data_IF_314562585991
#
_entry.id   IF_314562585991
#
_cell.length_a   1.000
_cell.length_b   1.000
_cell.length_c   1.000
_cell.angle_alpha   90.00
_cell.angle_beta   90.00
_cell.angle_gamma   90.00
#
_symmetry.space_group_name_H-M   'P 1'
#
loop_
_entity.id
_entity.type
_entity.pdbx_description
1 polymer ?
#
# COMPACT_ATOMS: atom_id res chain seq x y z
N UNK A 1 18.03 -36.17 14.87
CA UNK A 1 16.73 -35.50 15.11
C UNK A 1 16.54 -35.02 16.76
N UNK A 2 16.46 -33.52 16.07
CA UNK A 2 16.53 -31.83 16.71
C UNK A 2 14.73 -31.96 16.80
N UNK A 3 14.69 -32.21 18.70
CA UNK A 3 13.61 -31.84 18.93
C UNK A 3 12.71 -30.35 18.75
N UNK A 4 11.53 -30.18 18.29
CA UNK A 4 10.93 -29.22 17.99
C UNK A 4 10.64 -28.27 19.25
N UNK A 5 10.70 -27.67 19.80
CA UNK A 5 10.46 -27.20 21.32
C UNK A 5 9.12 -26.16 20.71
N UNK A 6 7.74 -26.75 21.79
CA UNK A 6 6.80 -26.13 21.23
C UNK A 6 6.77 -24.84 21.63
N UNK A 7 6.48 -23.97 20.97
CA UNK A 7 5.90 -22.80 21.07
C UNK A 7 4.82 -22.45 22.69
N UNK A 8 5.45 -21.82 23.23
CA UNK A 8 4.05 -22.27 25.02
C UNK A 8 3.10 -21.02 24.19
N UNK A 9 1.57 -21.52 24.44
CA UNK A 9 0.93 -21.13 24.61
C UNK A 9 0.33 -20.74 26.02
N UNK A 10 0.62 -19.36 26.12
CA UNK A 10 0.61 -18.73 27.71
C UNK A 10 1.60 -17.57 27.98
N UNK A 11 1.68 -16.51 26.97
CA UNK A 11 2.19 -15.52 27.64
C UNK A 11 1.09 -14.03 27.26
N UNK A 12 1.00 -13.08 28.23
CA UNK A 12 0.50 -11.78 27.92
C UNK A 12 0.86 -11.21 26.85
N UNK A 13 -0.18 -11.47 25.78
CA UNK A 13 -0.09 -10.97 24.18
C UNK A 13 0.36 -9.33 24.31
N UNK A 14 1.03 -9.13 24.77
CA UNK A 14 1.99 -7.61 24.32
C UNK A 14 0.97 -7.18 22.90
N UNK A 15 -0.08 -6.30 23.25
CA UNK A 15 -0.76 -5.91 21.94
C UNK A 15 0.33 -5.41 20.81
N UNK A 16 0.72 -6.22 19.67
CA UNK A 16 1.02 -5.74 18.52
C UNK A 16 0.69 -4.61 17.91
N UNK A 17 1.13 -3.61 17.30
CA UNK A 17 0.51 -2.83 16.30
C UNK A 17 -0.34 -3.03 15.65
N UNK A 18 -1.63 -2.57 15.89
CA UNK A 18 -2.73 -3.04 14.67
C UNK A 18 -2.29 -2.47 13.03
N UNK A 19 -1.34 -1.95 13.39
CA UNK A 19 -1.42 -0.80 11.95
C UNK A 19 0.22 -0.72 11.50
N UNK A 20 1.08 -1.15 10.83
CA UNK A 20 2.17 -1.04 10.51
C UNK A 20 2.63 -0.18 8.84
N UNK A 21 2.76 0.31 8.79
CA UNK A 21 3.11 1.11 7.80
C UNK A 21 5.03 0.82 6.99
N UNK A 22 5.07 0.80 6.26
CA UNK A 22 6.47 0.07 5.81
C UNK A 22 6.95 1.16 4.35
N UNK A 23 7.75 2.36 4.10
CA UNK A 23 8.77 2.88 3.00
C UNK A 23 9.58 1.52 2.74
N UNK A 24 9.10 0.81 1.29
CA UNK A 24 9.62 0.17 0.68
C UNK A 24 10.88 0.57 -0.19
N UNK A 25 11.77 1.26 0.39
CA UNK A 25 13.02 1.90 0.22
C UNK A 25 14.16 0.47 -0.19
N UNK A 26 14.92 1.11 -1.03
CA UNK A 26 16.34 -0.02 -1.35
C UNK A 26 16.23 -1.39 -2.61
N UNK A 27 15.30 -0.83 -2.86
CA UNK A 27 14.86 -1.91 -4.27
C UNK A 27 16.05 -1.55 -5.86
N UNK A 28 16.49 0.30 -5.92
CA UNK A 28 17.22 0.38 -6.97
C UNK A 28 18.49 -0.09 -6.58
N UNK A 29 19.21 0.13 -5.04
CA UNK A 29 20.43 0.02 -4.60
C UNK A 29 20.54 -1.35 -4.84
N UNK A 30 19.38 -2.22 -4.39
CA UNK A 30 19.83 -3.94 -4.21
C UNK A 30 19.91 -4.22 -5.76
N UNK A 31 19.54 -3.83 -6.63
CA UNK A 31 19.71 -4.33 -7.87
C UNK A 31 21.11 -3.59 -8.54
N UNK A 32 21.25 -2.44 -8.56
CA UNK A 32 23.07 -1.96 -8.79
C UNK A 32 24.02 -2.49 -8.27
N UNK A 33 23.74 -2.93 -6.70
CA UNK A 33 25.62 -3.96 -6.19
C UNK A 33 24.64 -5.01 -6.49
N UNK A 34 24.04 -5.84 -7.66
CA UNK A 34 24.00 -6.86 -8.29
C UNK A 34 24.30 -6.48 -9.89
N UNK A 35 24.70 -5.64 -10.48
CA UNK A 35 24.93 -5.13 -11.83
C UNK A 35 23.49 -5.07 -12.53
N UNK A 36 22.28 -5.09 -11.94
CA UNK A 36 21.11 -5.20 -12.48
C UNK A 36 20.06 -4.15 -12.58
N UNK A 37 19.83 -4.08 -13.71
CA UNK A 37 18.51 -2.73 -13.63
C UNK A 37 17.37 -2.69 -12.75
N UNK A 38 17.63 -1.57 -12.59
CA UNK A 38 16.90 -1.00 -11.39
C UNK A 38 15.43 -1.25 -10.87
N UNK A 39 14.80 -1.25 -12.51
CA UNK A 39 13.65 -2.11 -12.26
C UNK A 39 13.47 -3.71 -11.83
N UNK A 40 14.78 -4.41 -12.16
CA UNK A 40 14.79 -5.42 -11.11
C UNK A 40 14.74 -5.80 -10.23
N UNK A 41 15.01 -4.75 -9.34
CA UNK A 41 15.43 -4.92 -7.46
C UNK A 41 13.57 -4.19 -7.68
N UNK A 42 12.72 -3.46 -8.23
CA UNK A 42 11.11 -3.26 -8.18
C UNK A 42 10.43 -4.52 -8.02
N UNK A 43 10.59 -5.11 -9.28
CA UNK A 43 10.36 -6.66 -9.02
C UNK A 43 10.41 -7.42 -7.76
N UNK A 44 11.66 -7.28 -7.42
CA UNK A 44 11.94 -7.93 -6.29
C UNK A 44 11.23 -7.41 -4.86
N UNK A 45 11.50 -6.07 -4.90
CA UNK A 45 10.15 -5.91 -3.58
C UNK A 45 8.25 -6.06 -3.84
N UNK A 46 8.01 -6.06 -5.17
CA UNK A 46 6.86 -6.72 -5.56
C UNK A 46 6.43 -8.30 -4.83
N UNK A 47 7.54 -8.90 -5.39
CA UNK A 47 7.90 -9.63 -5.23
C UNK A 47 7.46 -10.58 -3.27
N UNK A 48 8.44 -9.58 -2.62
CA UNK A 48 8.78 -9.78 -1.18
C UNK A 48 7.15 -9.22 -0.43
N UNK A 49 6.21 -8.65 -0.66
CA UNK A 49 5.09 -8.15 -0.48
C UNK A 49 4.38 -9.27 0.37
N UNK A 50 4.00 -10.68 -0.54
CA UNK A 50 3.51 -11.63 0.24
C UNK A 50 4.47 -12.63 1.86
N UNK A 51 5.52 -12.12 1.62
CA UNK A 51 6.25 -12.74 3.28
C UNK A 51 5.29 -11.58 3.57
N UNK A 52 5.97 -10.30 3.60
CA UNK A 52 5.10 -9.33 4.86
C UNK A 52 3.97 -9.56 5.43
N UNK A 53 3.04 -9.76 4.23
CA UNK A 53 1.63 -9.90 4.24
C UNK A 53 1.32 -11.11 5.66
N UNK A 54 2.23 -12.38 5.52
CA UNK A 54 1.90 -13.46 5.95
C UNK A 54 2.58 -13.07 7.10
N UNK A 55 3.53 -12.44 7.82
CA UNK A 55 4.23 -11.73 8.70
C UNK A 55 3.18 -11.32 9.14
N UNK A 56 2.66 -10.21 8.90
CA UNK A 56 1.68 -9.31 9.62
C UNK A 56 0.66 -10.07 9.82
N UNK A 57 0.00 -10.75 9.19
CA UNK A 57 -1.44 -11.60 9.89
C UNK A 57 -0.76 -12.74 11.13
N UNK A 58 0.31 -13.52 10.87
CA UNK A 58 1.01 -14.07 11.95
C UNK A 58 1.49 -13.59 12.87
N UNK A 59 1.53 -12.06 13.08
CA UNK A 59 2.19 -10.81 14.40
C UNK A 59 0.50 -10.95 14.93
N UNK A 60 -0.34 -10.61 14.04
CA UNK A 60 -1.90 -9.77 14.51
C UNK A 60 -1.88 -8.88 14.35
N UNK A 61 -1.57 -7.91 13.07
CA UNK A 61 -1.37 -6.98 12.49
C UNK A 61 -2.45 -6.80 11.01
N UNK A 62 -3.26 -6.11 11.76
CA UNK A 62 -4.86 -5.94 10.66
C UNK A 62 -4.50 -5.11 9.76
N UNK A 63 -3.90 -3.92 9.70
CA UNK A 63 -3.71 -3.28 8.80
C UNK A 63 -1.98 -3.02 8.31
N UNK A 64 -1.55 -3.39 6.72
CA UNK A 64 -0.65 -3.50 6.42
C UNK A 64 -0.31 -1.77 5.37
N UNK A 65 -0.06 -0.60 5.35
CA UNK A 65 0.51 0.07 4.75
C UNK A 65 2.07 -0.02 4.06
N UNK A 66 1.91 0.23 2.45
CA UNK A 66 3.26 -0.06 1.97
C UNK A 66 3.64 1.43 1.07
N UNK A 67 4.48 1.77 0.90
CA UNK A 67 4.96 2.98 0.22
C UNK A 67 5.02 2.43 -1.44
N UNK A 68 4.56 2.46 -1.80
CA UNK A 68 4.53 1.96 -3.71
C UNK A 68 5.80 2.69 -4.51
N UNK A 69 5.01 4.12 -4.47
CA UNK A 69 5.34 4.90 -5.30
C UNK A 69 4.55 6.36 -4.97
N UNK A 70 5.57 7.25 -4.84
CA UNK A 70 5.61 8.45 -4.73
C UNK A 70 5.17 9.65 -5.66
N UNK A 71 4.57 10.93 -5.19
CA UNK A 71 4.50 12.19 -6.42
C UNK A 71 5.84 12.63 -6.78
N UNK A 72 6.59 12.22 -5.86
CA UNK A 72 8.12 12.79 -6.28
C UNK A 72 8.72 12.13 -7.53
N UNK A 73 8.29 10.59 -7.13
CA UNK A 73 9.03 10.03 -8.62
C UNK A 73 8.47 10.36 -9.65
N UNK A 74 7.76 11.06 -10.24
CA UNK A 74 7.20 11.71 -11.16
C UNK A 74 8.55 12.57 -11.74
N UNK A 75 9.49 13.07 -10.64
CA UNK A 75 10.70 13.34 -11.37
C UNK A 75 11.80 12.66 -12.01
N UNK A 76 11.74 11.59 -11.76
CA UNK A 76 12.78 10.61 -12.43
C UNK A 76 12.81 11.13 -13.30
N UNK A 77 13.49 9.85 -14.62
CA UNK A 77 13.58 9.63 -16.26
C UNK A 77 12.45 9.46 -16.69
N UNK A 78 11.90 9.74 -18.01
CA UNK A 78 10.22 9.00 -18.70
C UNK A 78 10.28 7.74 -18.79
N UNK A 79 11.21 6.87 -19.27
CA UNK A 79 12.00 5.64 -19.50
C UNK A 79 11.48 4.87 -18.20
N UNK A 80 11.91 5.37 -16.99
CA UNK A 80 11.94 4.79 -15.90
C UNK A 80 10.72 4.83 -14.96
N UNK A 81 9.75 6.05 -15.34
CA UNK A 81 8.36 6.22 -14.76
C UNK A 81 7.57 5.41 -15.56
N UNK A 82 7.94 5.38 -17.25
CA UNK A 82 7.17 4.30 -18.03
C UNK A 82 7.33 2.84 -17.55
N UNK A 83 8.42 2.14 -17.44
CA UNK A 83 8.55 1.42 -16.82
C UNK A 83 8.23 0.72 -15.17
N UNK A 84 8.06 1.84 -14.48
CA UNK A 84 7.10 1.71 -13.32
C UNK A 84 5.94 1.53 -13.38
N UNK A 85 4.86 2.12 -14.48
CA UNK A 85 3.62 1.96 -14.58
C UNK A 85 2.95 0.81 -15.26
N UNK A 86 4.45 -0.06 -16.10
CA UNK A 86 4.01 -1.03 -16.72
C UNK A 86 4.08 -1.94 -15.77
N UNK A 87 5.33 -2.41 -15.47
CA UNK A 87 5.50 -3.02 -13.79
C UNK A 87 4.47 -3.23 -12.92
N UNK A 88 3.90 -2.15 -12.45
CA UNK A 88 2.94 -2.08 -11.86
C UNK A 88 1.67 -2.93 -11.74
N UNK A 89 0.89 -2.28 -13.28
CA UNK A 89 -0.12 -3.26 -13.86
C UNK A 89 -0.02 -4.15 -14.19
N UNK A 90 0.98 -4.84 -14.29
CA UNK A 90 1.51 -6.34 -14.14
C UNK A 90 1.56 -6.88 -13.11
N UNK A 91 2.37 -6.55 -11.99
CA UNK A 91 2.01 -6.98 -10.65
C UNK A 91 0.55 -6.64 -10.04
N UNK A 92 -0.25 -5.80 -10.32
CA UNK A 92 -1.10 -5.71 -10.27
C UNK A 92 -2.44 -6.51 -10.54
N UNK A 93 -1.88 -7.22 -11.97
CA UNK A 93 -3.16 -8.13 -12.57
C UNK A 93 -2.65 -9.51 -12.19
N UNK A 94 -1.17 -10.37 -11.41
CA UNK A 94 -0.77 -11.06 -11.23
C UNK A 94 -0.96 -11.50 -9.78
N UNK A 95 -0.59 -10.43 -9.02
CA UNK A 95 -0.34 -10.67 -7.59
C UNK A 95 -1.87 -10.50 -6.49
N UNK A 96 -3.07 -9.46 -7.54
CA UNK A 96 -4.22 -9.43 -7.37
C UNK A 96 -5.21 -10.81 -6.69
N UNK A 97 -4.93 -11.65 -7.74
CA UNK A 97 -5.94 -13.26 -7.15
C UNK A 97 -5.26 -14.00 -6.22
N UNK A 98 -3.66 -14.12 -6.01
CA UNK A 98 -2.99 -14.24 -4.89
C UNK A 98 -3.42 -13.74 -3.88
N UNK A 99 -3.36 -12.44 -3.12
CA UNK A 99 -3.58 -11.81 -2.76
C UNK A 99 -5.42 -12.19 -1.93
N UNK A 100 -6.23 -11.86 -2.83
CA UNK A 100 -7.37 -12.48 -2.55
C UNK A 100 -7.75 -13.29 -1.97
N UNK A 101 -6.87 -14.73 -3.00
CA UNK A 101 -7.40 -16.25 -2.33
C UNK A 101 -6.58 -16.27 -0.76
N UNK A 102 -5.86 -15.20 -0.13
CA UNK A 102 -5.12 -15.07 1.10
C UNK A 102 -6.17 -14.37 1.91
N UNK A 103 -7.11 -13.95 1.55
CA UNK A 103 -8.00 -12.76 2.50
C UNK A 103 -7.97 -11.41 2.54
N UNK A 104 -6.50 -11.00 1.63
CA UNK A 104 -6.18 -9.41 1.82
C UNK A 104 -7.31 -8.61 1.32
N UNK A 105 -7.54 -7.35 1.81
CA UNK A 105 -8.71 -6.35 0.74
C UNK A 105 -7.71 -5.55 0.71
N UNK A 106 -7.21 -5.11 -0.56
CA UNK A 106 -6.71 -4.10 -1.38
C UNK A 106 -6.92 -2.74 -1.23
N UNK A 107 -6.87 -1.86 -0.33
CA UNK A 107 -6.99 -0.42 -0.94
C UNK A 107 -5.56 0.31 -1.74
N UNK A 108 -6.42 1.08 -2.42
CA UNK A 108 -5.36 2.35 -3.14
C UNK A 108 -5.65 3.26 -2.13
N UNK A 109 -4.31 4.02 -1.91
CA UNK A 109 -4.20 5.08 -1.23
C UNK A 109 -3.21 6.10 -1.84
N UNK A 110 -3.71 7.43 -2.24
CA UNK A 110 -2.97 8.00 -3.36
C UNK A 110 -3.62 8.87 -4.21
N UNK A 111 -3.36 9.62 -5.38
CA UNK A 111 -4.25 10.36 -6.45
C UNK A 111 -4.14 9.41 -7.90
N UNK A 112 -4.83 9.34 -7.98
CA UNK A 112 -5.01 8.27 -9.89
C UNK A 112 -4.95 9.59 -10.98
N UNK A 113 -4.51 10.52 -10.41
CA UNK A 113 -4.21 11.81 -11.71
C UNK A 113 -2.49 11.09 -12.25
N UNK A 114 -2.56 11.39 -13.62
CA UNK A 114 -1.52 11.28 -14.33
C UNK A 114 -1.19 9.52 -14.81
N UNK A 115 -1.83 8.45 -13.68
CA UNK A 115 -1.70 7.05 -13.89
C UNK A 115 -2.25 6.63 -15.15
N UNK A 116 -1.58 5.75 -15.61
CA UNK A 116 -1.59 5.15 -17.05
C UNK A 116 -3.21 4.79 -17.07
N UNK A 117 -4.07 4.50 -17.77
CA UNK A 117 -5.13 3.67 -17.99
C UNK A 117 -5.65 2.29 -17.36
N UNK A 118 -4.30 1.65 -18.53
CA UNK A 118 -4.03 0.45 -18.06
C UNK A 118 -3.60 -0.11 -16.23
N UNK A 119 -2.69 0.64 -15.74
CA UNK A 119 -2.75 0.12 -14.22
C UNK A 119 -4.03 1.02 -13.32
N UNK A 120 -4.55 2.13 -14.08
CA UNK A 120 -5.64 2.35 -13.31
C UNK A 120 -7.14 1.50 -13.15
N UNK A 121 -7.02 0.95 -14.70
CA UNK A 121 -8.21 -0.53 -14.76
C UNK A 121 -7.29 -1.95 -13.62
N UNK A 122 -6.12 -1.65 -13.36
CA UNK A 122 -5.76 -2.84 -13.06
C UNK A 122 -5.69 -2.79 -11.43
N UNK A 123 -5.59 -1.29 -10.89
CA UNK A 123 -5.98 -1.37 -9.49
C UNK A 123 -7.46 -1.35 -8.89
N UNK A 124 -8.35 -0.88 -9.69
CA UNK A 124 -9.82 -0.85 -9.58
C UNK A 124 -10.23 -2.14 -9.41
N UNK A 125 -10.01 -3.00 -10.64
CA UNK A 125 -10.29 -4.40 -10.32
C UNK A 125 -9.34 -4.93 -9.18
N UNK A 126 -8.53 -4.66 -8.43
CA UNK A 126 -7.96 -5.14 -7.42
C UNK A 126 -8.87 -4.73 -6.37
N UNK A 127 -8.95 -3.86 -5.99
CA UNK A 127 -9.85 -3.20 -4.88
C UNK A 127 -10.91 -3.64 -5.15
N UNK A 128 -12.06 -3.41 -5.86
CA UNK A 128 -13.12 -4.12 -6.74
C UNK A 128 -12.94 -6.27 -5.95
N UNK A 129 -12.23 -6.40 -6.35
CA UNK A 129 -12.22 -8.03 -6.65
C UNK A 129 -12.02 -8.60 -4.86
N UNK A 130 -11.40 -7.71 -4.20
CA UNK A 130 -10.77 -8.16 -2.57
C UNK A 130 -11.66 -6.82 -1.80
N UNK A 131 -12.82 -6.50 -1.89
CA UNK A 131 -13.45 -5.35 -1.35
C UNK A 131 -14.22 -6.24 0.56
N UNK A 132 -14.60 -7.74 -0.03
CA UNK A 132 -15.25 -8.14 0.96
C UNK A 132 -14.08 -9.32 1.94
N UNK A 133 -13.08 -8.86 1.64
CA UNK A 133 -12.10 -9.53 2.16
C UNK A 133 -11.85 -9.09 3.46
N UNK A 134 -11.27 -9.69 4.75
CA UNK A 134 -11.10 -9.26 6.30
C UNK A 134 -10.07 -9.76 7.07
N UNK A 135 -8.97 -10.79 6.44
CA UNK A 135 -8.02 -11.52 7.68
C UNK A 135 -6.71 -10.43 7.63
N UNK A 136 -6.77 -9.40 6.90
CA UNK A 136 -5.73 -8.31 6.40
C UNK A 136 -5.76 -7.17 5.61
N UNK A 137 -6.17 -5.79 5.56
CA UNK A 137 -6.06 -4.62 4.74
C UNK A 137 -4.85 -4.19 4.34
N UNK A 138 -4.61 -4.18 2.96
CA UNK A 138 -3.00 -3.66 2.33
C UNK A 138 -3.46 -2.40 1.82
N UNK A 139 -2.94 -1.73 2.68
CA UNK A 139 -3.14 -0.10 1.94
C UNK A 139 -1.90 0.23 0.85
N UNK A 140 -1.93 0.18 -0.74
CA UNK A 140 -1.33 0.37 -0.81
C UNK A 140 -0.92 2.06 -1.40
N UNK A 141 0.26 2.79 -1.27
CA UNK A 141 -0.09 3.99 -1.32
C UNK A 141 0.76 4.11 -2.29
N UNK A 142 0.13 4.27 -3.25
CA UNK A 142 0.76 4.51 -5.23
C UNK A 142 0.07 5.59 -5.47
N UNK A 143 1.63 6.78 -5.80
CA UNK A 143 1.47 8.37 -6.07
C UNK A 143 0.49 8.67 -5.38
N UNK A 144 1.19 8.47 -3.97
CA UNK A 144 0.70 8.91 -2.62
C UNK A 144 1.56 10.44 -2.13
N UNK A 145 1.43 11.55 -1.59
CA UNK A 145 2.19 12.15 -1.05
C UNK A 145 1.52 12.89 0.26
N UNK A 146 1.68 12.88 1.29
CA UNK A 146 1.09 13.41 2.57
C UNK A 146 0.44 14.90 2.41
N UNK A 147 1.27 15.60 2.10
CA UNK A 147 0.83 17.19 1.69
C UNK A 147 -0.11 17.43 0.44
N UNK A 148 -0.38 15.74 -0.16
CA UNK A 148 -0.87 16.35 -1.53
C UNK A 148 -2.56 15.50 -0.72
N UNK A 149 -2.06 14.89 -0.13
CA UNK A 149 -3.39 13.99 0.63
C UNK A 149 -3.99 15.36 1.43
N UNK A 150 -3.52 16.40 2.17
CA UNK A 150 -4.25 17.28 2.73
C UNK A 150 -4.81 17.77 2.29
N UNK A 151 -4.03 18.53 0.98
CA UNK A 151 -4.42 19.41 0.03
C UNK A 151 -6.28 19.38 -0.57
N UNK A 152 -6.05 17.84 -1.34
CA UNK A 152 -6.86 17.14 -1.78
C UNK A 152 -8.16 16.67 -0.57
N UNK A 153 -7.94 16.87 0.73
CA UNK A 153 -8.57 16.58 1.75
C UNK A 153 -9.68 18.02 1.81
N UNK A 154 -8.49 19.32 1.84
CA UNK A 154 -9.48 20.39 2.09
C UNK A 154 -10.08 20.92 0.77
N UNK A 155 -9.42 20.45 -0.35
CA UNK A 155 -10.59 21.00 -1.68
C UNK A 155 -11.98 20.10 -1.60
N UNK A 156 -11.92 18.83 -1.17
CA UNK A 156 -13.54 17.88 -0.60
C UNK A 156 -14.09 18.46 -0.15
N UNK A 157 -13.57 19.25 1.69
CA UNK A 157 -14.25 19.95 2.58
C UNK A 157 -15.02 21.49 2.27
N UNK A 158 -14.31 21.81 1.39
CA UNK A 158 -14.88 23.03 0.81
C UNK A 158 -15.50 22.72 -0.29
N UNK A 159 -15.53 21.73 -1.40
CA UNK A 159 -16.19 21.23 -2.09
C UNK A 159 -18.21 21.02 -1.79
N UNK A 160 -17.81 20.51 -0.45
CA UNK A 160 -18.89 19.53 0.37
C UNK A 160 -19.43 20.67 1.14
N UNK A 161 -18.75 22.11 1.06
CA UNK A 161 -19.49 23.01 1.80
C UNK A 161 -19.61 22.84 3.14
N UNK A 162 -18.36 22.75 4.06
CA UNK A 162 -17.78 22.35 5.38
C UNK A 162 -17.40 23.54 5.98
N UNK A 163 -18.37 24.19 6.86
CA UNK A 163 -18.41 25.44 7.64
C UNK A 163 -17.20 25.56 8.65
N UNK A 164 -16.53 26.36 8.51
CA UNK A 164 -14.97 26.81 9.20
C UNK A 164 -15.02 26.08 11.02
N UNK A 165 -16.37 26.57 11.14
CA UNK A 165 -16.49 26.53 12.65
C UNK A 165 -16.52 24.93 12.84
N UNK A 166 -16.95 23.84 12.32
CA UNK A 166 -17.04 21.92 11.95
C UNK A 166 -15.73 21.34 11.70
N UNK A 167 -14.77 22.90 11.47
CA UNK A 167 -13.34 21.82 10.92
C UNK A 167 -12.69 21.55 12.53
N UNK A 168 -12.33 20.43 12.48
CA UNK A 168 -11.43 19.68 13.42
C UNK A 168 -10.90 18.31 13.00
N UNK A 169 -10.15 17.75 13.84
CA UNK A 169 -9.10 16.74 13.29
C UNK A 169 -10.11 15.83 12.70
N UNK A 170 -11.25 15.19 13.59
CA UNK A 170 -12.28 14.33 13.40
C UNK A 170 -12.41 14.63 11.74
N UNK A 171 -13.30 16.16 11.31
CA UNK A 171 -13.80 16.15 9.71
C UNK A 171 -12.63 15.81 8.87
N UNK A 172 -11.14 17.03 9.49
CA UNK A 172 -9.86 16.48 8.60
C UNK A 172 -9.89 14.67 8.30
N UNK A 173 -9.89 14.17 9.38
CA UNK A 173 -9.89 12.67 9.08
C UNK A 173 -10.75 11.60 8.06
N UNK A 174 -12.01 12.20 8.19
CA UNK A 174 -13.13 11.87 7.94
C UNK A 174 -12.74 12.10 5.78
N UNK A 175 -12.21 12.95 6.03
CA UNK A 175 -11.82 13.71 4.06
C UNK A 175 -10.27 13.14 3.63
N UNK A 176 -9.65 12.69 4.74
CA UNK A 176 -8.13 11.51 3.97
C UNK A 176 -8.72 10.88 3.78
N UNK A 177 -7.37 10.04 2.68
CA UNK A 177 -7.74 8.72 1.85
C UNK A 177 -7.71 7.29 2.71
N UNK A 178 -7.48 7.53 4.01
CA UNK A 178 -7.75 6.28 4.74
C UNK A 178 -8.68 6.38 5.84
N UNK A 179 -9.38 7.87 5.60
CA UNK A 179 -10.86 7.76 6.86
C UNK A 179 -11.63 6.45 6.93
N UNK A 180 -11.41 4.91 6.25
CA UNK A 180 -12.28 3.71 6.55
C UNK A 180 -11.27 3.17 7.67
N UNK A 181 -10.23 3.76 7.95
CA UNK A 181 -9.07 2.68 8.33
C UNK A 181 -8.55 3.27 10.04
N UNK A 182 -9.08 4.42 10.56
CA UNK A 182 -8.26 4.77 11.38
C UNK A 182 -9.77 4.96 12.39
#
# INVERSE_FOLDING_TARGET
MVAETPVRAGADRVMGPQHVAIIMDGNGRWAQRRHMPRLTGHRAGVRNIHRIVRACVDLGVHTLTVYAFSTENWGRPPDEVSGLMALFADASERETRNLHRNGVRIRHVGTMSGVSERLRHAIDRAVELTMDNSRITLNVAFNYGGRAEIVDAIKRMVADGVEPEAIDEHTVSRYLYTSEVS
#
